data_IF_700100483777
#
_entry.id   IF_700100483777
#
_cell.length_a   1.000
_cell.length_b   1.000
_cell.length_c   1.000
_cell.angle_alpha   90.00
_cell.angle_beta   90.00
_cell.angle_gamma   90.00
#
_symmetry.space_group_name_H-M   'P 1'
#
loop_
_entity.id
_entity.type
_entity.pdbx_description
1 polymer ?
#
# COMPACT_ATOMS: atom_id res chain seq x y z
N UNK A 1 -10.21 -5.50 6.00
CA UNK A 1 -10.22 -5.14 4.18
C UNK A 1 -10.49 -5.94 3.42
N UNK A 2 -10.01 -6.11 2.35
CA UNK A 2 -10.82 -6.81 0.98
C UNK A 2 -9.61 -8.14 1.05
N UNK A 3 -9.89 -9.29 0.67
CA UNK A 3 -8.67 -10.36 1.21
C UNK A 3 -7.64 -10.58 -0.44
N UNK A 4 -8.00 -9.63 -1.46
CA UNK A 4 -6.85 -9.16 -2.75
C UNK A 4 -6.92 -7.69 -2.74
N UNK A 5 -6.16 -6.83 -4.04
CA UNK A 5 -6.10 -5.61 -3.99
C UNK A 5 -6.69 -5.64 -5.30
N UNK A 6 -7.40 -7.03 -6.08
CA UNK A 6 -8.15 -6.79 -7.12
C UNK A 6 -9.98 -6.57 -6.28
N UNK A 7 -10.18 -7.71 -5.44
CA UNK A 7 -11.52 -7.23 -4.95
C UNK A 7 -11.25 -5.97 -4.26
N UNK A 8 -10.61 -5.35 -3.64
CA UNK A 8 -10.73 -3.78 -3.02
C UNK A 8 -10.82 -2.85 -4.56
N UNK A 9 -9.92 -3.02 -5.63
CA UNK A 9 -10.37 -2.52 -6.90
C UNK A 9 -11.53 -2.40 -7.89
N UNK A 10 -12.93 -3.31 -7.90
CA UNK A 10 -13.94 -3.56 -7.72
C UNK A 10 -14.19 -2.83 -6.61
N UNK A 11 -14.47 -3.24 -5.55
CA UNK A 11 -15.39 -2.37 -4.44
C UNK A 11 -15.24 -0.67 -4.71
N UNK A 12 -13.73 -0.27 -4.79
CA UNK A 12 -14.18 1.36 -4.80
C UNK A 12 -14.54 1.49 -6.55
N UNK A 13 -14.60 0.95 -7.28
CA UNK A 13 -15.37 1.29 -8.83
C UNK A 13 -16.22 1.19 -8.73
N UNK A 14 -16.97 1.20 -8.03
CA UNK A 14 -18.77 1.68 -7.46
C UNK A 14 -18.78 2.72 -7.73
N UNK A 15 -17.98 3.77 -6.83
CA UNK A 15 -18.05 4.92 -7.14
C UNK A 15 -18.62 5.80 -7.89
N UNK A 16 -18.63 5.64 -8.93
CA UNK A 16 -18.92 5.82 -10.31
C UNK A 16 -18.21 5.60 -11.76
N UNK A 17 -18.18 5.83 -12.50
CA UNK A 17 -17.63 5.35 -14.09
C UNK A 17 -17.31 6.47 -14.55
N UNK A 18 -18.16 7.70 -14.26
CA UNK A 18 -17.69 9.20 -14.97
C UNK A 18 -18.67 9.84 -14.09
N UNK A 19 -18.29 11.35 -14.50
CA UNK A 19 -18.73 12.27 -13.47
C UNK A 19 -18.09 12.41 -12.17
N UNK A 20 -18.75 12.27 -11.35
CA UNK A 20 -17.75 12.63 -9.76
C UNK A 20 -16.88 11.61 -9.29
N UNK A 21 -15.75 11.61 -9.03
CA UNK A 21 -14.76 11.01 -8.16
C UNK A 21 -15.28 10.27 -7.24
N UNK A 22 -16.15 10.70 -6.67
CA UNK A 22 -16.97 9.68 -5.28
C UNK A 22 -15.67 9.53 -4.50
N UNK A 23 -15.65 9.23 -3.20
CA UNK A 23 -15.03 9.08 -2.26
C UNK A 23 -15.25 7.47 -1.51
N UNK A 24 -14.21 6.94 -1.55
CA UNK A 24 -14.17 5.34 -0.73
C UNK A 24 -13.30 5.48 0.26
N UNK A 25 -13.71 5.16 2.09
CA UNK A 25 -12.98 5.08 2.77
C UNK A 25 -12.78 3.39 3.16
N UNK A 26 -11.41 3.51 3.71
CA UNK A 26 -11.03 1.46 4.15
C UNK A 26 -10.81 2.02 5.41
N UNK A 27 -10.95 0.84 6.25
CA UNK A 27 -10.56 0.59 7.43
C UNK A 27 -9.63 -0.78 7.45
N UNK A 28 -8.33 -0.28 8.20
CA UNK A 28 -7.45 -1.04 7.53
C UNK A 28 -6.98 -1.42 9.02
N UNK A 29 -6.25 -3.08 9.23
CA UNK A 29 -5.34 -3.25 10.30
C UNK A 29 -4.27 -4.12 10.53
N UNK A 30 -3.86 -4.71 11.17
CA UNK A 30 -2.20 -5.33 11.10
C UNK A 30 -2.87 -6.72 10.25
N UNK A 31 -3.86 -6.99 10.32
CA UNK A 31 -4.35 -8.38 10.06
C UNK A 31 -3.82 -8.26 8.34
N UNK A 32 -4.65 -6.81 7.91
CA UNK A 32 -4.57 -6.43 6.65
C UNK A 32 -2.89 -6.11 5.37
N UNK A 33 -1.69 -6.69 6.68
CA UNK A 33 -0.87 -6.08 6.28
C UNK A 33 0.15 -6.06 5.10
N UNK A 34 -0.51 -7.92 4.88
CA UNK A 34 -0.01 -8.30 3.50
C UNK A 34 -0.68 -7.61 2.20
N UNK A 35 -1.55 -6.31 2.74
CA UNK A 35 -2.32 -6.06 1.16
C UNK A 35 -1.75 -4.10 1.34
N UNK A 36 -0.49 -3.69 2.36
CA UNK A 36 -0.14 -2.50 2.53
C UNK A 36 0.44 -2.08 1.18
N UNK A 37 1.87 -2.92 0.76
CA UNK A 37 2.22 -2.61 -0.25
C UNK A 37 1.35 -2.34 -1.49
N UNK A 38 0.67 -3.07 -2.04
CA UNK A 38 -0.49 -2.79 -3.41
C UNK A 38 -1.35 -1.80 -3.08
N UNK A 39 -1.85 -1.60 -1.91
CA UNK A 39 -2.81 -0.64 -1.41
C UNK A 39 -2.09 1.07 -1.45
N UNK A 40 -1.09 1.12 -1.13
CA UNK A 40 0.07 1.93 -1.55
C UNK A 40 0.33 2.50 -2.83
N UNK A 41 0.85 1.14 -3.60
CA UNK A 41 0.81 1.39 -5.23
C UNK A 41 -0.29 1.98 -5.88
N UNK A 42 -1.50 1.22 -5.26
CA UNK A 42 -2.56 1.79 -6.03
C UNK A 42 -3.35 3.61 -5.87
N UNK A 43 -2.36 3.90 -4.41
CA UNK A 43 -2.85 5.32 -4.01
C UNK A 43 -1.80 6.31 -4.85
N UNK A 44 -0.93 5.83 -4.69
CA UNK A 44 -0.18 6.95 -5.67
C UNK A 44 0.42 7.09 -7.14
N UNK A 45 -1.08 5.54 -7.81
CA UNK A 45 -1.27 5.74 -9.15
C UNK A 45 -2.19 6.31 -9.42
N UNK A 46 -2.93 6.60 -8.24
CA UNK A 46 -4.55 7.54 -8.43
C UNK A 46 -4.19 9.10 -8.38
N UNK A 47 -4.53 9.66 -9.60
CA UNK A 47 -4.04 11.01 -9.76
C UNK A 47 -5.20 12.05 -8.88
N UNK A 48 -6.47 11.44 -8.31
CA UNK A 48 -7.59 11.74 -7.53
C UNK A 48 -7.62 11.73 -5.89
N UNK A 49 -6.31 10.78 -5.52
CA UNK A 49 -6.47 10.31 -4.37
C UNK A 49 -4.70 10.70 -3.97
N UNK A 50 -4.44 10.70 -2.59
CA UNK A 50 -3.31 10.67 -1.77
C UNK A 50 -3.06 10.33 -0.78
N UNK A 51 -1.74 9.38 -0.80
CA UNK A 51 -1.35 8.46 -0.03
C UNK A 51 -0.65 8.77 1.58
N UNK A 52 -1.53 8.06 2.65
CA UNK A 52 -1.68 8.46 3.73
C UNK A 52 -0.07 8.79 4.55
N UNK A 53 0.45 9.28 5.13
CA UNK A 53 1.69 9.42 5.87
C UNK A 53 2.10 7.96 6.17
N UNK A 54 1.03 7.10 7.41
CA UNK A 54 0.97 5.99 7.90
C UNK A 54 1.64 4.86 7.14
N UNK A 55 0.31 4.84 5.59
CA UNK A 55 0.91 3.93 4.65
C UNK A 55 1.94 3.86 4.04
N UNK A 56 2.19 5.00 3.56
CA UNK A 56 3.43 5.60 2.46
C UNK A 56 4.90 4.85 3.92
N UNK A 57 4.83 5.40 5.05
CA UNK A 57 5.68 5.29 5.92
C UNK A 57 6.21 4.13 6.52
N UNK A 58 4.93 3.00 6.35
CA UNK A 58 4.88 1.76 6.87
C UNK A 58 5.41 0.76 7.10
N UNK A 59 6.28 0.07 7.90
CA UNK A 59 7.54 -1.02 7.53
C UNK A 59 6.60 -1.82 6.24
N UNK A 60 5.24 -2.96 6.57
CA UNK A 60 5.14 -3.69 5.60
C UNK A 60 4.30 -3.27 4.49
N UNK A 61 4.52 -2.01 4.08
CA UNK A 61 4.29 -1.15 3.25
C UNK A 61 5.39 -0.87 1.81
N UNK A 62 6.64 -1.42 2.44
CA UNK A 62 7.85 -0.91 1.72
C UNK A 62 8.07 -1.92 0.65
N UNK A 63 7.81 -3.75 0.88
CA UNK A 63 8.26 -4.54 0.21
C UNK A 63 7.04 -5.13 -0.06
N UNK A 64 7.55 -5.98 -1.68
CA UNK A 64 6.17 -6.82 -2.49
C UNK A 64 5.80 -7.71 -1.17
N UNK A 65 5.17 -8.42 -0.37
CA UNK A 65 4.41 -9.73 0.43
C UNK A 65 5.26 -11.06 -0.61
N UNK A 66 6.11 -11.85 0.34
CA UNK A 66 6.23 -12.82 -0.12
C UNK A 66 8.02 -12.67 -0.70
N UNK A 67 8.11 -11.19 -0.71
CA UNK A 67 9.64 -11.34 -1.18
C UNK A 67 10.53 -11.22 -0.18
N UNK A 68 11.59 -12.27 -0.50
CA UNK A 68 13.05 -12.51 0.91
C UNK A 68 13.76 -10.92 0.76
N UNK A 69 13.44 -10.38 2.07
CA UNK A 69 14.72 -9.33 2.04
C UNK A 69 15.76 -9.67 2.59
N UNK A 70 16.78 -9.77 1.58
CA UNK A 70 18.29 -10.04 2.10
C UNK A 70 18.77 -8.45 2.55
N UNK A 71 18.54 -8.77 3.96
CA UNK A 71 19.54 -8.28 4.91
C UNK A 71 20.72 -7.61 4.02
N UNK A 72 21.12 -6.52 4.01
CA UNK A 72 22.42 -5.89 3.27
C UNK A 72 22.85 -5.86 4.75
N UNK A 73 24.35 -6.74 5.23
CA UNK A 73 25.22 -7.25 6.47
C UNK A 73 25.60 -4.85 6.50
N UNK A 74 25.32 -4.19 7.22
CA UNK A 74 26.06 -3.04 7.60
C UNK A 74 27.17 -3.63 7.50
N UNK A 75 28.18 -2.76 6.46
CA UNK A 75 29.71 -3.36 6.16
C UNK A 75 30.42 -2.14 7.87
N UNK A 76 30.43 -2.56 9.03
CA UNK A 76 31.12 -1.81 9.88
C UNK A 76 32.03 -1.19 9.47
N UNK A 77 32.27 0.03 8.94
CA UNK A 77 33.46 1.32 8.67
C UNK A 77 33.95 1.05 9.73
N UNK A 78 35.48 0.08 9.94
CA UNK A 78 36.67 0.41 10.93
C UNK A 78 37.49 1.34 10.47
N UNK A 79 37.24 2.61 10.64
CA UNK A 79 38.42 4.03 10.88
C UNK A 79 39.39 3.53 11.67
N UNK A 80 40.36 3.00 10.83
CA UNK A 80 42.00 2.50 11.37
C UNK A 80 42.70 4.25 11.95
#
# INVERSE_FOLDING_TARGET
MAKSIEDYTHRIGRTGRAGKTGKAVSFVTKEDSALFYDLKQVLLASSVSTCPPELMNHPEAQHKPGTVVTKKRREEMIFA
#
